data_IF_371400080429
#
_entry.id   IF_371400080429
#
_cell.length_a   1.000
_cell.length_b   1.000
_cell.length_c   1.000
_cell.angle_alpha   90.00
_cell.angle_beta   90.00
_cell.angle_gamma   90.00
#
_symmetry.space_group_name_H-M   'P 1'
#
loop_
_entity.id
_entity.type
_entity.pdbx_description
1 polymer ?
#
# COMPACT_ATOMS: atom_id res chain seq x y z
N UNK A 1 51.64 39.22 7.11
CA UNK A 1 50.97 39.90 7.47
C UNK A 1 49.83 38.67 7.97
N UNK A 2 49.73 38.07 9.07
CA UNK A 2 48.43 37.10 8.99
C UNK A 2 47.24 38.17 9.16
N UNK A 3 45.99 37.50 8.11
CA UNK A 3 44.78 38.32 8.30
C UNK A 3 44.14 38.03 9.29
N UNK A 4 43.84 37.98 11.03
CA UNK A 4 43.05 37.72 11.86
C UNK A 4 41.57 37.85 11.14
N UNK A 5 41.37 36.91 10.78
CA UNK A 5 39.57 36.76 10.51
C UNK A 5 38.81 36.58 11.67
N UNK A 6 38.13 37.63 12.06
CA UNK A 6 37.05 37.58 12.37
C UNK A 6 36.26 36.51 12.75
N UNK A 7 35.94 35.54 13.52
CA UNK A 7 35.08 34.74 13.38
C UNK A 7 33.90 34.85 14.18
N UNK A 8 32.84 35.41 13.69
CA UNK A 8 31.37 35.59 13.77
C UNK A 8 30.83 34.33 14.64
N UNK A 9 31.05 34.39 15.73
CA UNK A 9 30.20 33.48 16.86
C UNK A 9 29.14 33.77 17.10
N UNK A 10 27.68 32.94 15.86
CA UNK A 10 26.16 33.38 16.28
C UNK A 10 25.98 32.60 17.38
N UNK A 11 25.91 32.80 18.62
CA UNK A 11 25.62 32.01 19.96
C UNK A 11 24.04 32.69 20.24
N UNK A 12 23.28 31.83 19.84
CA UNK A 12 21.98 31.69 19.88
C UNK A 12 21.74 31.15 21.59
N UNK A 13 21.23 32.35 21.92
CA UNK A 13 20.50 32.25 23.41
C UNK A 13 19.43 31.49 23.15
N UNK A 14 18.87 30.33 23.84
CA UNK A 14 17.91 29.90 23.98
C UNK A 14 16.90 30.36 25.30
N UNK A 15 15.87 30.82 25.63
CA UNK A 15 15.55 30.92 26.94
C UNK A 15 15.06 29.62 27.74
N UNK A 16 15.70 29.25 28.92
CA UNK A 16 15.53 28.34 29.87
C UNK A 16 13.92 28.26 30.10
N UNK A 17 13.24 28.62 29.95
CA UNK A 17 11.63 28.12 29.52
C UNK A 17 11.23 28.33 28.47
N UNK A 18 11.83 28.20 27.23
CA UNK A 18 11.32 27.54 26.37
C UNK A 18 10.54 26.14 26.43
N UNK A 19 9.62 25.54 25.64
CA UNK A 19 9.08 24.59 25.06
C UNK A 19 10.34 23.94 24.10
N UNK A 20 10.16 22.60 24.89
CA UNK A 20 10.39 21.49 23.74
C UNK A 20 10.22 21.78 22.36
N UNK A 21 11.29 21.72 20.90
CA UNK A 21 10.74 22.13 20.23
C UNK A 21 10.13 20.23 19.73
N UNK A 22 9.68 19.92 18.26
CA UNK A 22 9.04 19.35 17.77
C UNK A 22 8.43 19.43 16.67
N UNK A 23 8.21 18.37 16.01
CA UNK A 23 7.45 17.81 14.33
C UNK A 23 5.98 18.12 14.44
N UNK A 24 4.87 19.16 13.37
CA UNK A 24 4.06 18.77 12.94
C UNK A 24 3.54 18.25 11.87
N UNK A 25 2.86 17.47 11.68
CA UNK A 25 2.69 16.40 10.25
C UNK A 25 1.60 17.57 8.84
N UNK A 26 2.05 17.65 8.15
CA UNK A 26 1.33 18.69 7.55
C UNK A 26 1.06 17.75 6.34
N UNK A 27 1.60 16.20 6.08
CA UNK A 27 1.73 15.78 4.60
C UNK A 27 2.16 14.12 5.33
N UNK A 28 1.30 12.73 5.57
CA UNK A 28 -0.26 13.00 5.34
C UNK A 28 -1.09 14.19 6.44
N UNK A 29 -2.23 13.94 6.16
CA UNK A 29 -3.39 14.62 6.75
C UNK A 29 -3.59 14.04 7.90
N UNK A 30 -3.28 14.18 9.41
CA UNK A 30 -3.62 13.08 10.68
C UNK A 30 -4.97 12.75 11.09
N UNK A 31 -6.09 13.19 10.21
CA UNK A 31 -7.56 12.92 10.27
C UNK A 31 -7.81 11.62 10.01
N UNK A 32 -6.73 10.95 9.25
CA UNK A 32 -7.49 9.46 9.06
C UNK A 32 -6.06 8.64 8.62
N UNK A 33 -6.12 7.22 8.85
CA UNK A 33 -4.58 6.38 8.38
C UNK A 33 -4.34 6.19 7.06
N UNK A 34 -3.44 6.79 6.26
CA UNK A 34 -2.63 6.71 5.10
C UNK A 34 -2.47 5.56 4.76
N UNK A 35 -2.54 4.99 3.02
CA UNK A 35 -2.39 3.34 2.79
C UNK A 35 -1.91 4.17 1.48
N UNK A 36 -0.55 3.66 1.52
CA UNK A 36 0.78 3.67 0.51
C UNK A 36 0.68 2.25 -0.24
N UNK A 37 0.66 2.75 -1.69
CA UNK A 37 1.05 1.52 -2.71
C UNK A 37 2.18 0.95 -3.41
N UNK A 38 3.23 -0.08 -2.45
CA UNK A 38 4.15 -0.57 -3.61
C UNK A 38 4.12 -0.75 -4.48
N UNK A 39 4.41 0.47 -5.91
CA UNK A 39 4.22 0.01 -6.95
C UNK A 39 5.12 1.14 -7.87
N UNK A 40 5.51 0.72 -8.86
CA UNK A 40 5.85 1.46 -9.70
C UNK A 40 5.23 2.65 -10.12
N UNK A 41 5.95 4.15 -10.11
CA UNK A 41 5.42 5.83 -10.44
C UNK A 41 4.57 5.76 -9.20
N UNK A 42 5.02 5.59 -8.02
CA UNK A 42 4.09 5.75 -7.08
C UNK A 42 4.69 6.52 -5.38
N UNK A 43 5.32 7.80 -5.65
CA UNK A 43 6.66 8.01 -4.49
C UNK A 43 5.29 8.43 -3.78
N UNK A 44 5.75 8.15 -2.38
CA UNK A 44 5.39 8.92 -1.23
C UNK A 44 5.55 9.65 -0.57
N UNK A 45 4.99 11.01 -0.48
CA UNK A 45 5.34 12.01 0.39
C UNK A 45 5.48 12.60 1.88
N UNK A 46 6.20 12.83 2.91
CA UNK A 46 5.93 13.24 3.85
C UNK A 46 6.21 14.47 4.04
N UNK A 47 5.29 15.07 4.56
CA UNK A 47 5.45 16.92 4.95
C UNK A 47 5.36 17.13 6.61
N UNK A 48 6.06 18.07 7.59
CA UNK A 48 6.02 18.56 8.28
C UNK A 48 6.90 20.01 8.69
N UNK A 49 5.94 20.68 9.51
CA UNK A 49 6.78 22.05 9.98
C UNK A 49 7.72 21.94 11.28
N UNK A 50 8.27 22.06 11.58
CA UNK A 50 8.88 22.39 12.88
C UNK A 50 7.93 23.53 14.10
N UNK A 51 7.77 22.82 15.16
CA UNK A 51 6.92 23.90 16.47
C UNK A 51 8.70 23.91 17.46
N UNK A 52 8.68 25.10 18.01
CA UNK A 52 9.35 25.85 18.93
C UNK A 52 10.79 25.13 18.95
N UNK A 53 11.01 24.67 17.67
CA UNK A 53 12.44 24.10 17.80
C UNK A 53 13.26 25.65 17.50
N UNK A 54 13.95 25.67 18.27
CA UNK A 54 15.10 27.04 18.51
C UNK A 54 16.89 27.27 17.91
N UNK A 55 17.18 26.07 18.03
CA UNK A 55 18.35 25.09 17.73
C UNK A 55 18.34 24.35 16.39
N UNK A 56 18.87 24.52 15.46
CA UNK A 56 18.79 23.80 14.19
C UNK A 56 19.77 22.59 14.65
N UNK A 57 19.38 21.55 13.89
CA UNK A 57 19.92 20.25 13.68
C UNK A 57 20.89 20.12 12.49
N UNK A 58 22.06 19.83 12.90
CA UNK A 58 22.59 19.09 11.59
C UNK A 58 22.16 18.25 10.37
N UNK A 59 21.20 17.10 11.32
CA UNK A 59 20.74 16.24 10.39
C UNK A 59 19.58 15.51 11.23
N UNK A 60 18.38 15.72 10.24
CA UNK A 60 16.76 14.99 10.36
C UNK A 60 16.98 13.72 10.14
N UNK A 61 16.68 12.09 11.13
CA UNK A 61 16.46 10.98 10.39
C UNK A 61 15.37 10.56 10.48
N UNK A 62 14.98 10.12 9.26
CA UNK A 62 13.69 9.77 9.01
C UNK A 62 13.10 7.82 8.98
N UNK A 63 12.47 7.61 9.51
CA UNK A 63 12.86 5.88 9.69
C UNK A 63 11.88 5.77 9.70
N UNK A 64 11.18 4.32 8.99
CA UNK A 64 9.69 3.97 9.29
C UNK A 64 9.78 2.54 10.09
N UNK A 65 9.14 2.33 11.08
CA UNK A 65 9.41 0.92 12.20
C UNK A 65 8.00 0.12 11.90
N UNK A 66 7.84 -0.38 11.20
CA UNK A 66 6.53 -1.60 10.62
C UNK A 66 6.50 -2.92 11.75
N UNK A 67 5.43 -3.48 11.42
CA UNK A 67 4.45 -4.36 12.35
C UNK A 67 5.45 -5.75 12.10
N UNK A 68 6.42 -5.88 11.53
CA UNK A 68 7.13 -6.70 10.78
C UNK A 68 8.34 -7.11 12.18
N UNK A 69 8.77 -5.67 12.55
CA UNK A 69 9.59 -5.35 13.35
C UNK A 69 10.66 -4.72 12.93
N UNK A 70 10.94 -4.85 11.93
CA UNK A 70 11.83 -4.06 10.91
C UNK A 70 11.94 -2.53 10.81
N UNK A 71 13.33 -1.43 10.44
CA UNK A 71 13.24 -0.43 10.64
C UNK A 71 13.81 -0.51 9.53
N UNK A 72 12.70 0.76 8.54
CA UNK A 72 13.16 0.97 7.15
C UNK A 72 13.45 2.76 7.13
N UNK A 73 14.51 2.96 6.41
CA UNK A 73 14.98 4.06 6.28
C UNK A 73 13.98 5.17 5.39
N UNK A 74 13.78 5.80 5.83
CA UNK A 74 12.43 7.07 5.09
C UNK A 74 13.30 7.99 4.22
N UNK A 75 13.31 7.61 2.44
CA UNK A 75 13.72 8.91 1.96
C UNK A 75 14.25 8.40 0.65
N UNK A 76 15.29 8.73 0.19
CA UNK A 76 15.53 8.13 -1.05
C UNK A 76 16.91 7.99 -0.88
N UNK A 77 18.04 7.78 -0.15
CA UNK A 77 18.71 7.24 0.66
C UNK A 77 18.83 6.42 1.69
N UNK A 78 19.72 7.13 3.16
CA UNK A 78 19.31 5.80 4.09
C UNK A 78 18.84 6.56 5.36
N UNK A 79 17.79 7.45 4.94
CA UNK A 79 16.73 8.40 5.70
C UNK A 79 17.09 9.13 6.71
N UNK A 80 18.59 9.62 6.41
CA UNK A 80 19.10 11.10 7.02
C UNK A 80 19.46 12.20 5.63
N UNK A 81 18.47 13.32 6.42
CA UNK A 81 17.96 14.99 6.12
C UNK A 81 18.93 15.76 6.44
N UNK A 82 19.26 16.71 5.94
CA UNK A 82 19.39 18.04 6.25
C UNK A 82 18.40 18.45 7.37
N UNK A 83 19.08 18.99 8.66
CA UNK A 83 18.35 19.37 9.99
C UNK A 83 16.95 20.21 9.92
N UNK A 84 17.48 21.03 8.60
CA UNK A 84 16.01 21.88 8.19
C UNK A 84 14.88 21.18 7.31
N UNK A 85 15.39 20.00 6.88
CA UNK A 85 14.10 19.53 5.66
C UNK A 85 13.03 19.69 6.69
N UNK A 86 11.74 20.19 5.36
CA UNK A 86 10.55 20.25 5.89
C UNK A 86 9.96 19.26 5.03
N UNK A 87 10.12 18.14 4.51
CA UNK A 87 9.64 17.16 3.37
C UNK A 87 10.46 16.11 3.06
N UNK A 88 9.69 15.04 2.40
CA UNK A 88 10.66 13.94 2.01
C UNK A 88 9.94 13.38 1.20
N UNK A 89 10.59 12.87 0.02
CA UNK A 89 9.71 12.26 -0.96
C UNK A 89 10.51 10.46 -1.11
N UNK A 90 9.22 9.43 -0.86
CA UNK A 90 10.01 7.79 -0.67
C UNK A 90 9.21 7.41 -1.62
N UNK A 91 10.56 6.42 -2.64
CA UNK A 91 9.89 5.69 -3.92
C UNK A 91 10.03 4.34 -2.96
N UNK A 92 8.88 3.80 -2.49
CA UNK A 92 8.69 2.39 -2.16
C UNK A 92 9.05 0.91 -2.65
N UNK A 93 8.55 1.42 -4.02
CA UNK A 93 9.05 0.17 -5.29
C UNK A 93 10.13 0.42 -5.81
N UNK A 94 11.17 1.51 -5.41
CA UNK A 94 12.58 1.74 -6.26
C UNK A 94 13.12 0.79 -4.69
N UNK A 95 13.23 1.32 -3.96
CA UNK A 95 13.73 0.47 -2.20
C UNK A 95 13.25 -0.41 -1.95
N UNK A 96 12.23 -1.21 -2.93
CA UNK A 96 11.96 -2.80 -2.77
C UNK A 96 12.39 -3.56 -3.52
N UNK A 97 12.89 -2.79 -4.43
CA UNK A 97 14.01 -3.98 -5.94
C UNK A 97 15.34 -3.65 -5.48
N UNK A 98 15.92 -2.11 -4.77
CA UNK A 98 17.41 -2.43 -4.41
C UNK A 98 17.45 -3.53 -2.96
N UNK A 99 16.70 -3.57 -2.38
CA UNK A 99 16.64 -4.47 -1.13
C UNK A 99 15.55 -5.74 -0.79
N UNK A 100 15.90 -6.85 -2.01
CA UNK A 100 15.34 -7.86 -2.00
C UNK A 100 15.59 -8.57 -0.96
N UNK A 101 16.40 -8.40 -0.01
CA UNK A 101 16.43 -8.89 1.20
C UNK A 101 15.60 -8.71 2.28
N UNK A 102 15.15 -7.48 2.46
CA UNK A 102 13.92 -6.80 3.75
C UNK A 102 13.15 -5.87 2.74
N UNK A 103 12.37 -7.28 2.18
CA UNK A 103 11.02 -6.64 1.59
C UNK A 103 10.05 -5.39 2.43
N UNK A 104 9.73 -5.11 2.01
CA UNK A 104 8.38 -3.68 2.74
C UNK A 104 7.37 -4.60 3.00
N UNK A 105 7.05 -4.64 4.36
CA UNK A 105 5.76 -5.60 4.92
C UNK A 105 4.34 -4.83 4.18
N UNK A 106 3.15 -5.80 3.83
CA UNK A 106 2.11 -5.01 3.54
C UNK A 106 1.54 -5.19 5.38
N UNK A 107 1.29 -4.22 5.84
CA UNK A 107 1.08 -3.40 6.96
C UNK A 107 1.00 -2.30 7.69
N UNK A 108 0.88 -1.90 9.00
CA UNK A 108 1.07 -0.57 9.63
C UNK A 108 2.62 -0.73 9.79
N UNK A 109 2.93 0.69 10.05
CA UNK A 109 4.43 1.26 10.02
C UNK A 109 3.98 2.59 10.96
N UNK A 110 5.32 3.02 11.51
CA UNK A 110 5.10 3.90 12.58
C UNK A 110 6.11 4.78 11.91
N UNK A 111 5.88 6.51 11.63
CA UNK A 111 7.05 7.29 10.78
C UNK A 111 7.59 7.65 11.70
N UNK A 112 9.06 7.51 12.05
CA UNK A 112 9.85 8.07 14.01
C UNK A 112 10.74 9.38 13.07
N UNK A 113 10.92 10.06 13.78
CA UNK A 113 11.45 10.78 13.55
C UNK A 113 12.24 11.35 14.29
N UNK A 114 13.93 11.75 14.37
CA UNK A 114 14.65 12.31 15.14
C UNK A 114 16.33 12.89 14.87
N UNK A 115 16.47 14.20 15.80
CA UNK A 115 17.74 14.80 15.29
C UNK A 115 18.94 14.46 15.70
N UNK A 116 19.94 14.58 15.29
CA UNK A 116 21.37 13.81 15.60
C UNK A 116 21.86 13.87 16.98
N UNK A 117 21.18 14.22 17.71
CA UNK A 117 20.95 13.56 19.56
C UNK A 117 20.66 11.75 19.54
N UNK A 118 19.26 11.45 18.30
CA UNK A 118 19.22 10.10 18.47
C UNK A 118 17.76 9.56 18.82
N UNK A 119 17.32 8.24 18.83
CA UNK A 119 15.78 8.36 18.95
C UNK A 119 15.35 8.48 20.35
N UNK A 120 16.55 8.48 21.58
CA UNK A 120 16.11 8.47 22.82
C UNK A 120 16.50 9.27 23.05
N UNK A 121 16.41 10.65 22.59
CA UNK A 121 16.84 12.23 23.17
C UNK A 121 15.86 12.48 23.73
N UNK A 122 16.43 13.72 25.52
CA UNK A 122 15.80 13.77 26.24
C UNK A 122 15.06 15.00 25.51
N UNK A 123 13.87 15.29 26.30
CA UNK A 123 13.33 16.69 25.81
C UNK A 123 14.04 17.99 26.46
N UNK A 124 14.27 18.63 25.45
CA UNK A 124 15.41 19.99 26.10
C UNK A 124 14.64 21.52 25.41
N UNK A 125 14.71 22.67 26.51
CA UNK A 125 13.97 24.02 25.53
C UNK A 125 14.67 24.11 24.19
N UNK A 126 13.67 24.63 23.42
CA UNK A 126 14.54 24.63 22.00
C UNK A 126 15.37 23.78 21.18
N UNK A 127 15.33 22.64 21.60
CA UNK A 127 15.57 21.20 20.78
C UNK A 127 14.44 20.01 20.43
N UNK A 128 14.67 19.61 18.89
CA UNK A 128 13.52 19.28 18.94
C UNK A 128 13.10 17.97 19.69
N UNK A 129 12.14 17.44 20.12
CA UNK A 129 11.64 16.23 20.48
C UNK A 129 11.93 15.13 19.33
N UNK A 130 12.38 13.73 19.49
CA UNK A 130 11.66 13.00 18.87
C UNK A 130 10.31 13.07 18.45
N UNK A 131 9.97 12.18 17.14
CA UNK A 131 8.74 12.23 17.02
C UNK A 131 8.42 10.79 16.28
N UNK A 132 6.84 10.04 16.71
CA UNK A 132 6.62 8.92 16.54
C UNK A 132 4.98 8.54 16.44
N UNK A 133 3.91 9.37 15.84
CA UNK A 133 2.80 9.80 16.52
C UNK A 133 1.69 9.80 14.69
N UNK A 134 2.61 9.39 13.66
CA UNK A 134 1.84 9.38 12.83
C UNK A 134 2.25 8.07 11.80
N UNK A 135 0.71 7.49 12.13
CA UNK A 135 1.23 5.85 11.61
C UNK A 135 0.44 5.56 10.19
N UNK A 136 0.75 4.71 9.43
CA UNK A 136 0.11 4.32 7.76
C UNK A 136 0.97 3.53 7.46
N UNK A 137 -0.65 2.80 6.41
CA UNK A 137 -0.79 1.56 5.98
C UNK A 137 0.59 1.08 4.79
N UNK A 138 1.23 0.04 4.48
CA UNK A 138 1.45 -0.23 3.63
C UNK A 138 0.80 -1.58 2.87
N UNK A 139 1.06 -1.77 1.33
CA UNK A 139 0.50 -2.51 0.82
C UNK A 139 1.02 -3.03 -0.54
N UNK A 140 1.00 -4.08 -1.25
CA UNK A 140 1.81 -4.56 -2.35
C UNK A 140 0.40 -4.85 -3.40
N UNK A 141 -0.06 -4.52 -4.68
CA UNK A 141 -0.99 -4.52 -5.11
C UNK A 141 -0.91 -6.17 -5.61
N UNK A 142 -1.93 -6.38 -5.64
CA UNK A 142 -2.17 -7.79 -6.83
C UNK A 142 -2.52 -7.79 -8.39
N UNK A 143 -1.63 -8.47 -8.65
CA UNK A 143 -1.79 -8.66 -10.40
C UNK A 143 -2.72 -8.43 -10.89
N UNK A 144 -3.14 -7.92 -11.88
CA UNK A 144 -4.61 -8.54 -12.20
C UNK A 144 -4.59 -9.56 -13.21
N UNK A 145 -5.62 -10.33 -12.63
CA UNK A 145 -5.62 -11.81 -13.94
C UNK A 145 -7.47 -11.19 -14.71
N UNK A 146 -6.95 -11.39 -15.94
CA UNK A 146 -8.17 -11.22 -16.59
C UNK A 146 -9.27 -11.89 -16.53
N UNK A 147 -10.58 -11.77 -16.93
CA UNK A 147 -11.74 -13.25 -16.35
C UNK A 147 -11.45 -13.82 -17.16
N UNK A 148 -11.03 -13.95 -18.51
CA UNK A 148 -10.83 -14.62 -19.64
C UNK A 148 -9.89 -15.69 -19.18
N UNK A 149 -8.97 -15.23 -18.35
CA UNK A 149 -7.46 -16.51 -17.83
C UNK A 149 -8.08 -17.19 -17.04
N UNK A 150 -9.29 -17.59 -16.17
CA UNK A 150 -9.92 -18.15 -15.46
C UNK A 150 -10.82 -18.59 -15.26
N UNK A 151 -12.00 -17.55 -15.58
CA UNK A 151 -13.31 -17.62 -15.59
C UNK A 151 -14.19 -18.46 -16.17
N UNK A 152 -14.21 -19.79 -16.36
CA UNK A 152 -14.71 -20.58 -17.16
C UNK A 152 -16.43 -21.17 -16.42
N UNK A 153 -17.33 -20.43 -16.88
CA UNK A 153 -18.89 -20.42 -16.42
C UNK A 153 -18.98 -21.76 -17.02
N UNK A 154 -19.12 -23.12 -16.62
CA UNK A 154 -19.38 -24.50 -17.13
C UNK A 154 -20.75 -24.51 -17.31
N UNK A 155 -21.41 -23.61 -16.88
CA UNK A 155 -22.94 -23.92 -17.02
C UNK A 155 -23.41 -22.71 -17.62
N UNK A 156 -22.66 -21.84 -18.54
CA UNK A 156 -22.90 -20.40 -19.33
C UNK A 156 -22.74 -20.90 -20.67
N UNK A 157 -22.18 -22.31 -21.02
CA UNK A 157 -22.38 -22.78 -22.32
C UNK A 157 -23.31 -23.57 -22.63
N UNK A 158 -24.40 -22.56 -23.36
CA UNK A 158 -25.60 -23.23 -24.07
C UNK A 158 -25.47 -24.42 -25.37
N UNK A 159 -24.40 -24.99 -25.37
CA UNK A 159 -23.78 -26.08 -26.30
C UNK A 159 -23.88 -27.17 -25.86
N UNK A 160 -24.81 -27.62 -24.58
CA UNK A 160 -25.13 -28.93 -24.45
C UNK A 160 -26.21 -29.26 -25.20
N UNK A 161 -26.17 -30.05 -26.20
CA UNK A 161 -27.18 -31.00 -26.47
C UNK A 161 -27.50 -31.77 -25.67
N UNK A 162 -26.95 -32.30 -24.52
CA UNK A 162 -27.06 -33.43 -23.61
C UNK A 162 -28.36 -32.36 -22.38
N UNK A 163 -27.99 -31.20 -22.23
CA UNK A 163 -28.92 -30.77 -21.29
C UNK A 163 -30.47 -30.44 -21.54
N UNK A 164 -30.58 -30.72 -22.96
CA UNK A 164 -32.06 -30.90 -24.02
C UNK A 164 -32.54 -32.20 -23.26
N UNK A 165 -31.47 -33.46 -23.09
CA UNK A 165 -32.30 -34.92 -23.15
C UNK A 165 -32.72 -35.01 -21.46
N UNK A 166 -32.31 -34.18 -20.15
CA UNK A 166 -32.64 -34.37 -19.10
C UNK A 166 -33.61 -33.78 -18.74
N UNK A 167 -34.76 -33.14 -19.62
CA UNK A 167 -36.27 -32.29 -19.17
C UNK A 167 -36.97 -33.23 -19.88
N UNK A 168 -37.91 -33.76 -18.87
CA UNK A 168 -38.88 -34.34 -18.81
C UNK A 168 -39.87 -34.16 -19.89
N UNK A 169 -39.93 -32.97 -20.31
CA UNK A 169 -40.90 -33.01 -22.26
C UNK A 169 -39.93 -33.46 -23.00
N UNK A 170 -38.65 -33.30 -23.20
CA UNK A 170 -38.44 -34.25 -24.30
C UNK A 170 -38.42 -35.49 -24.55
N UNK A 171 -38.70 -36.69 -23.18
CA UNK A 171 -39.05 -37.72 -23.02
C UNK A 171 -40.54 -37.81 -23.61
N UNK A 172 -41.27 -37.32 -23.28
CA UNK A 172 -42.71 -37.31 -23.45
C UNK A 172 -42.81 -37.43 -24.86
N UNK A 173 -41.90 -35.76 -25.29
CA UNK A 173 -42.88 -36.12 -27.10
C UNK A 173 -41.47 -36.99 -27.83
N UNK A 174 -40.39 -37.60 -27.07
CA UNK A 174 -40.32 -38.84 -28.34
C UNK A 174 -40.99 -39.95 -27.95
N UNK A 175 -41.60 -40.55 -26.84
CA UNK A 175 -42.59 -41.21 -26.55
C UNK A 175 -43.86 -41.43 -26.88
N UNK A 176 -44.40 -40.19 -27.14
CA UNK A 176 -45.30 -39.89 -28.17
C UNK A 176 -45.40 -40.11 -29.66
N UNK A 177 -44.22 -39.91 -30.34
CA UNK A 177 -43.80 -39.84 -31.91
C UNK A 177 -43.76 -41.79 -31.79
N UNK A 178 -42.61 -42.00 -30.82
CA UNK A 178 -42.91 -43.77 -31.14
C UNK A 178 -44.06 -44.27 -31.10
N UNK A 179 -45.27 -43.92 -30.23
CA UNK A 179 -46.39 -44.57 -30.42
C UNK A 179 -47.40 -44.32 -31.73
N UNK A 180 -47.25 -42.76 -32.29
CA UNK A 180 -47.79 -42.07 -33.12
C UNK A 180 -47.19 -43.53 -34.84
N UNK A 181 -45.95 -43.39 -34.70
CA UNK A 181 -45.67 -44.06 -35.66
C UNK A 181 -45.57 -45.83 -35.34
N UNK A 182 -45.91 -46.14 -34.37
CA UNK A 182 -46.39 -47.70 -34.43
C UNK A 182 -47.72 -48.05 -34.80
N UNK A 183 -49.09 -46.82 -34.18
CA UNK A 183 -49.93 -47.01 -34.37
C UNK A 183 -50.57 -47.04 -35.81
N UNK A 184 -49.84 -45.73 -36.33
CA UNK A 184 -50.02 -45.58 -38.02
C UNK A 184 -49.35 -46.81 -38.73
N UNK A 185 -48.52 -47.51 -38.31
CA UNK A 185 -47.97 -48.92 -39.25
C UNK A 185 -49.03 -50.06 -39.21
N UNK A 186 -50.21 -49.86 -37.80
CA UNK A 186 -51.04 -50.89 -37.41
C UNK A 186 -52.09 -50.35 -38.90
N UNK A 187 -52.76 -49.49 -39.23
CA UNK A 187 -53.34 -48.71 -40.04
C UNK A 187 -52.84 -49.22 -41.49
N UNK A 188 -51.75 -49.09 -41.67
CA UNK A 188 -51.23 -49.47 -42.92
C UNK A 188 -50.92 -51.01 -43.64
N UNK A 189 -51.20 -51.94 -42.55
CA UNK A 189 -51.13 -53.28 -42.94
C UNK A 189 -52.81 -53.65 -43.36
N UNK A 190 -52.72 -53.86 -45.21
CA UNK A 190 -53.88 -54.68 -45.42
C UNK A 190 -54.05 -55.84 -45.21
N UNK A 191 -55.30 -55.88 -44.38
CA UNK A 191 -55.99 -57.52 -44.42
C UNK A 191 -55.68 -58.22 -45.62
N UNK A 192 -54.85 -59.20 -45.61
CA UNK A 192 -54.79 -60.14 -45.98
C UNK A 192 -54.98 -61.54 -45.56
N UNK A 193 -56.23 -61.14 -46.70
CA UNK A 193 -57.72 -62.87 -46.53
C UNK A 193 -56.54 -63.44 -47.71
#
# INVERSE_FOLDING_TARGET
MATNANVEVNVILIPPNAPAGGILMTQPPQTAVSFYKVAPSQTVTFGWNFTSVLQDSQSLTVSAICDNGNTYPVGPTDGVLPGTATQVFWDLYSWQSSNPQQPLPQGTCTLTMWDNRGQSALPRPGFMKPFNNLQFGLYTPQPYTPLASGWSCTECHNDSVISAATHPAFIGILVSFLVIFLSGFHLLRPNVA
#
